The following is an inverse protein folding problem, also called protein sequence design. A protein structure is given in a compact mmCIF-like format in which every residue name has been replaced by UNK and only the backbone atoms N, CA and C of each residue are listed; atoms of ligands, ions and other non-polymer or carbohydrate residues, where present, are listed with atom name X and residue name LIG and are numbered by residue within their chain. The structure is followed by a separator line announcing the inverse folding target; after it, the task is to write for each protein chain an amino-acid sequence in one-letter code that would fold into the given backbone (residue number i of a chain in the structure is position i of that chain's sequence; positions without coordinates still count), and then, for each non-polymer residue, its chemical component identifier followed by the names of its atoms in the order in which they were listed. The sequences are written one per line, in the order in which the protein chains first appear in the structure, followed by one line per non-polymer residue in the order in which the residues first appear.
data_IF_266345194532
#
_entry.id   IF_266345194532
#
_cell.length_a   1.000
_cell.length_b   1.000
_cell.length_c   1.000
_cell.angle_alpha   90.00
_cell.angle_beta   90.00
_cell.angle_gamma   90.00
#
_symmetry.space_group_name_H-M   'P 1'
#
loop_
_entity.id
_entity.type
_entity.pdbx_description
1 polymer ?
#
# COMPACT_ATOMS: atom_id res chain seq x y z
N UNK A 1 -63.54 25.81 -86.42
CA UNK A 1 -64.80 26.35 -86.00
C UNK A 1 -64.78 26.52 -84.52
N UNK A 2 -64.16 27.30 -83.57
CA UNK A 2 -64.34 26.78 -81.88
C UNK A 2 -64.29 25.81 -81.18
N UNK A 3 -63.12 25.82 -80.14
CA UNK A 3 -63.25 26.45 -78.91
C UNK A 3 -61.99 26.28 -78.00
N UNK A 4 -61.00 27.48 -77.71
CA UNK A 4 -60.89 28.20 -77.10
C UNK A 4 -61.00 27.42 -75.41
N UNK A 5 -59.65 26.92 -74.96
CA UNK A 5 -58.74 27.96 -74.00
C UNK A 5 -60.05 27.73 -72.10
N UNK A 6 -58.61 27.04 -71.55
CA UNK A 6 -58.33 27.91 -70.49
C UNK A 6 -57.01 27.22 -69.42
N UNK A 7 -56.68 28.39 -68.51
CA UNK A 7 -55.18 28.50 -68.39
C UNK A 7 -55.11 27.90 -66.98
N UNK A 8 -54.00 27.46 -66.34
CA UNK A 8 -53.74 27.24 -64.93
C UNK A 8 -51.87 27.93 -64.90
N UNK A 9 -51.15 28.51 -63.82
CA UNK A 9 -50.31 29.11 -63.79
C UNK A 9 -49.57 28.44 -63.06
N UNK A 10 -48.49 28.79 -62.56
CA UNK A 10 -47.32 28.06 -61.57
C UNK A 10 -45.68 28.24 -61.87
N UNK A 11 -45.19 28.91 -62.28
CA UNK A 11 -43.28 29.37 -61.35
C UNK A 11 -42.67 28.44 -61.61
N UNK A 12 -41.52 29.49 -62.20
CA UNK A 12 -39.57 29.22 -62.07
C UNK A 12 -39.22 28.76 -61.13
N UNK A 13 -38.51 28.34 -61.25
CA UNK A 13 -36.93 27.95 -59.80
C UNK A 13 -36.19 26.99 -60.73
N UNK A 14 -34.83 27.97 -61.32
CA UNK A 14 -33.87 26.65 -61.13
C UNK A 14 -33.15 26.97 -60.27
N UNK A 15 -32.54 25.55 -59.70
CA UNK A 15 -31.39 25.30 -58.67
C UNK A 15 -30.62 24.41 -59.23
N UNK A 16 -29.32 24.73 -59.45
CA UNK A 16 -27.97 24.24 -59.81
C UNK A 16 -27.58 23.61 -58.53
N UNK A 17 -27.18 22.15 -58.66
CA UNK A 17 -25.90 21.43 -58.28
C UNK A 17 -25.62 20.42 -57.72
N UNK A 18 -25.08 19.58 -57.55
CA UNK A 18 -23.85 18.79 -56.57
C UNK A 18 -24.28 17.11 -56.44
N UNK A 19 -23.87 16.35 -57.47
CA UNK A 19 -23.56 14.56 -56.99
C UNK A 19 -23.13 14.92 -55.43
N UNK A 20 -24.32 13.77 -54.79
CA UNK A 20 -23.01 12.99 -53.49
C UNK A 20 -22.92 11.90 -53.88
N UNK A 21 -22.15 11.05 -53.83
CA UNK A 21 -21.15 10.02 -53.70
C UNK A 21 -21.52 9.19 -52.34
N UNK A 22 -22.31 8.42 -52.19
CA UNK A 22 -22.38 7.86 -50.77
C UNK A 22 -20.87 7.69 -50.28
N UNK A 23 -20.38 8.44 -49.37
CA UNK A 23 -19.47 8.13 -48.34
C UNK A 23 -19.70 7.18 -47.49
N UNK A 24 -18.70 6.09 -47.57
CA UNK A 24 -17.76 5.04 -46.63
C UNK A 24 -17.78 5.80 -45.58
N UNK A 25 -19.06 5.43 -44.85
CA UNK A 25 -18.83 5.82 -43.00
C UNK A 25 -17.53 4.85 -42.74
N UNK A 26 -16.52 4.91 -42.38
CA UNK A 26 -15.61 4.46 -41.70
C UNK A 26 -16.48 4.78 -40.63
N UNK A 27 -16.78 3.69 -39.51
CA UNK A 27 -16.91 3.84 -37.97
C UNK A 27 -15.71 3.57 -37.57
N UNK A 28 -15.66 4.66 -37.15
CA UNK A 28 -14.00 4.73 -36.03
C UNK A 28 -14.43 3.83 -34.94
N UNK A 29 -13.85 2.66 -35.11
CA UNK A 29 -14.04 1.83 -33.74
C UNK A 29 -12.79 2.01 -32.82
N UNK A 30 -13.61 2.72 -31.64
CA UNK A 30 -13.35 3.11 -30.27
C UNK A 30 -13.24 1.69 -29.58
N UNK A 31 -12.04 1.26 -30.18
CA UNK A 31 -10.87 0.44 -29.35
C UNK A 31 -10.93 1.34 -27.78
N UNK A 32 -11.02 1.51 -26.80
CA UNK A 32 -11.24 2.11 -25.85
C UNK A 32 -9.96 1.58 -25.63
N UNK A 33 -8.88 2.96 -25.21
CA UNK A 33 -7.32 2.82 -25.00
C UNK A 33 -7.42 2.52 -23.74
N UNK A 34 -7.11 1.00 -23.62
CA UNK A 34 -6.62 0.78 -22.35
C UNK A 34 -5.83 1.68 -21.43
N UNK A 35 -5.76 2.40 -20.27
CA UNK A 35 -4.66 3.16 -20.13
C UNK A 35 -3.46 2.77 -19.37
N UNK A 36 -2.67 3.46 -19.84
CA UNK A 36 -1.04 2.27 -19.83
C UNK A 36 -1.25 2.13 -18.65
N UNK A 37 -1.15 0.90 -18.21
CA UNK A 37 -0.77 0.64 -16.42
C UNK A 37 0.60 -0.48 -16.25
N UNK A 38 1.30 0.30 -15.29
CA UNK A 38 1.90 -0.74 -15.38
C UNK A 38 1.58 -1.41 -13.53
N UNK A 39 2.67 -2.32 -13.85
CA UNK A 39 2.36 -3.76 -12.17
C UNK A 39 3.26 -3.15 -11.36
N UNK A 40 2.73 -3.18 -10.37
CA UNK A 40 3.69 -2.60 -9.18
C UNK A 40 3.71 -4.00 -8.02
N UNK A 41 5.06 -3.92 -6.91
CA UNK A 41 4.70 -4.16 -5.67
C UNK A 41 5.62 -3.37 -4.87
N UNK A 42 4.61 -3.26 -4.01
CA UNK A 42 5.18 -2.23 -2.35
C UNK A 42 4.29 -2.42 -1.26
N UNK A 43 4.28 -1.70 -0.44
CA UNK A 43 3.61 -1.69 0.92
C UNK A 43 2.28 -0.64 0.54
N UNK A 44 1.07 -1.27 1.00
CA UNK A 44 -0.17 -0.33 0.93
C UNK A 44 -0.27 -0.63 3.03
N UNK A 45 -0.27 1.02 3.16
CA UNK A 45 -0.30 1.53 4.21
C UNK A 45 -1.70 2.28 4.37
N UNK A 46 -2.65 2.20 5.27
CA UNK A 46 -4.28 2.28 5.21
C UNK A 46 -4.41 3.06 6.94
N UNK A 47 -5.04 3.85 6.89
CA UNK A 47 -6.01 4.34 8.53
C UNK A 47 -7.47 5.01 7.73
N UNK A 48 -7.80 5.51 9.07
CA UNK A 48 -9.51 6.37 7.90
C UNK A 48 -9.03 7.60 7.39
N UNK A 49 -7.79 8.23 7.80
CA UNK A 49 -7.29 9.45 6.71
C UNK A 49 -5.64 9.15 5.94
N UNK A 50 -5.57 7.88 6.02
CA UNK A 50 -4.30 7.84 5.23
C UNK A 50 -4.53 6.63 3.98
N UNK A 51 -4.32 6.42 2.90
CA UNK A 51 -4.04 5.54 1.93
C UNK A 51 -3.06 6.12 1.20
N UNK A 52 -1.83 5.03 1.32
CA UNK A 52 -0.67 5.43 0.36
C UNK A 52 -0.13 4.08 0.35
N UNK A 53 0.90 4.14 -0.70
CA UNK A 53 1.50 3.11 -1.37
C UNK A 53 3.40 3.35 -1.88
N UNK A 54 3.68 2.17 -1.17
CA UNK A 54 5.42 2.49 -1.09
C UNK A 54 5.72 1.57 -1.86
N UNK A 55 6.66 1.49 -3.45
CA UNK A 55 6.93 0.44 -4.39
C UNK A 55 8.16 0.23 -3.87
N UNK A 56 8.68 -1.40 -3.79
CA UNK A 56 9.23 -1.94 -3.17
C UNK A 56 10.87 -1.31 -3.90
N UNK A 57 11.97 -1.44 -3.03
CA UNK A 57 13.22 -0.72 -2.94
C UNK A 57 13.25 0.65 -3.54
N UNK A 58 12.07 1.81 -3.44
CA UNK A 58 11.82 2.78 -3.43
C UNK A 58 11.27 3.49 -2.03
N UNK A 59 12.30 3.71 -1.38
CA UNK A 59 11.58 4.27 -0.07
C UNK A 59 11.36 5.54 0.27
N UNK A 60 11.64 6.19 -1.03
CA UNK A 60 11.56 7.65 -1.07
C UNK A 60 10.67 8.32 -1.69
N UNK A 61 9.65 7.50 -2.66
CA UNK A 61 8.56 7.90 -3.31
C UNK A 61 7.01 7.00 -2.27
N UNK A 62 6.47 8.12 -2.02
CA UNK A 62 5.40 7.70 -1.41
C UNK A 62 4.08 8.46 -2.03
N UNK A 63 3.41 6.85 -2.95
CA UNK A 63 2.09 7.20 -3.53
C UNK A 63 0.83 7.36 -2.73
N UNK A 64 -0.23 8.54 -3.44
CA UNK A 64 -1.41 8.40 -2.77
C UNK A 64 -2.37 7.61 -3.50
N UNK A 65 -2.66 6.77 -3.09
CA UNK A 65 -3.45 5.72 -3.45
C UNK A 65 -5.26 6.80 -3.71
N UNK A 66 -5.97 6.07 -5.32
CA UNK A 66 -6.97 6.01 -5.51
C UNK A 66 -7.71 4.71 -5.64
N UNK A 67 -7.88 4.34 -4.89
CA UNK A 67 -8.77 3.05 -5.25
C UNK A 67 -10.34 3.04 -5.10
N UNK A 68 -10.79 3.14 -6.32
CA UNK A 68 -11.88 4.02 -6.64
C UNK A 68 -13.42 2.69 -6.12
N UNK A 69 -12.77 1.79 -6.52
CA UNK A 69 -13.78 0.09 -6.23
C UNK A 69 -13.28 0.06 -4.98
N UNK A 70 -12.45 0.14 -4.10
CA UNK A 70 -12.11 -0.10 -2.80
C UNK A 70 -11.51 -1.58 -2.32
N UNK A 71 -10.93 -2.31 -3.69
CA UNK A 71 -11.26 -3.72 -3.57
C UNK A 71 -9.41 -3.89 -2.69
N UNK A 72 -8.55 -2.84 -2.92
CA UNK A 72 -7.51 -2.65 -2.60
C UNK A 72 -7.77 -2.80 -0.58
N UNK A 73 -8.66 -2.00 -0.15
CA UNK A 73 -8.73 -1.62 1.16
C UNK A 73 -9.74 -2.71 1.66
N UNK A 74 -10.70 -3.19 0.73
CA UNK A 74 -10.83 -4.70 1.28
C UNK A 74 -10.03 -5.82 2.37
N UNK A 75 -9.41 -6.11 0.50
CA UNK A 75 -8.49 -7.42 0.92
C UNK A 75 -7.37 -6.70 1.66
N UNK A 76 -7.46 -5.66 2.42
CA UNK A 76 -6.06 -5.27 2.82
C UNK A 76 -6.76 -5.82 4.62
N UNK A 77 -7.62 -5.29 4.81
CA UNK A 77 -8.50 -5.53 6.06
C UNK A 77 -8.69 -6.87 6.38
N UNK A 78 -8.84 -7.90 5.29
CA UNK A 78 -8.79 -9.72 5.92
C UNK A 78 -7.42 -9.93 6.86
N UNK A 79 -6.74 -9.00 6.18
CA UNK A 79 -4.94 -9.61 7.19
C UNK A 79 -4.52 -8.44 8.64
N UNK A 80 -6.12 -7.93 9.16
CA UNK A 80 -6.08 -6.13 9.93
C UNK A 80 -7.20 -7.94 11.21
N UNK A 81 -6.44 -8.09 11.74
CA UNK A 81 -6.57 -9.11 13.12
C UNK A 81 -7.24 -8.21 14.36
N UNK A 82 -6.22 -7.12 14.82
CA UNK A 82 -6.42 -6.00 15.64
C UNK A 82 -6.94 -4.60 15.18
N UNK A 83 -8.17 -4.05 16.41
CA UNK A 83 -8.20 -2.44 16.04
C UNK A 83 -6.99 -1.61 15.53
N UNK A 84 -6.43 -0.91 15.01
CA UNK A 84 -5.04 0.04 14.77
C UNK A 84 -5.35 1.04 14.05
N UNK A 85 -4.82 2.24 14.49
CA UNK A 85 -5.21 3.70 13.71
C UNK A 85 -4.56 3.52 12.24
N UNK A 86 -3.20 2.54 12.01
CA UNK A 86 -2.53 2.70 10.79
C UNK A 86 -2.07 0.99 10.82
N UNK A 87 -2.17 0.43 9.53
CA UNK A 87 -2.34 -0.91 9.05
C UNK A 87 -1.43 -0.74 7.86
N UNK A 88 -0.37 -1.70 7.36
CA UNK A 88 0.05 -2.46 6.55
C UNK A 88 0.29 -3.10 6.01
N UNK A 89 0.18 -3.61 4.60
CA UNK A 89 0.44 -4.87 4.03
C UNK A 89 1.09 -4.95 2.67
N UNK A 90 1.39 -5.91 2.20
CA UNK A 90 2.03 -6.41 0.88
C UNK A 90 0.91 -6.45 -0.13
N UNK A 91 1.38 -5.94 -1.22
CA UNK A 91 0.26 -5.80 -2.10
C UNK A 91 1.18 -5.67 -3.63
N UNK A 92 0.65 -6.34 -4.25
CA UNK A 92 0.71 -6.21 -6.06
C UNK A 92 -0.44 -5.61 -7.20
N UNK A 93 -0.33 -4.79 -7.73
CA UNK A 93 -1.29 -4.28 -8.10
C UNK A 93 -1.10 -4.15 -9.78
N UNK A 94 -1.66 -3.53 -10.79
CA UNK A 94 -1.51 -2.87 -11.56
C UNK A 94 -2.41 -1.49 -11.54
N UNK A 95 -1.86 -0.29 -12.02
CA UNK A 95 -2.03 0.48 -11.49
C UNK A 95 -1.83 1.63 -12.62
N UNK A 96 -2.46 3.13 -12.60
CA UNK A 96 -1.60 4.16 -13.38
C UNK A 96 -1.12 5.32 -12.68
N UNK A 97 0.17 5.66 -13.13
CA UNK A 97 1.00 6.65 -11.89
C UNK A 97 0.45 7.62 -12.94
N UNK A 98 0.08 8.74 -11.89
CA UNK A 98 -0.98 9.82 -12.12
C UNK A 98 0.56 10.98 -11.70
N UNK A 99 0.21 12.48 -12.05
CA UNK A 99 1.11 13.34 -11.69
C UNK A 99 0.79 13.81 -9.91
N UNK A 100 1.36 14.70 -9.00
CA UNK A 100 0.64 14.82 -7.76
C UNK A 100 -0.14 15.92 -8.12
N UNK A 101 -1.05 15.76 -7.02
CA UNK A 101 -2.27 16.83 -7.07
C UNK A 101 -1.45 18.34 -6.75
N UNK A 102 -2.19 19.77 -7.14
CA UNK A 102 -2.04 20.70 -6.56
C UNK A 102 -3.12 21.37 -5.15
N UNK A 103 -3.47 20.30 -5.21
CA UNK A 103 -4.97 20.57 -3.92
C UNK A 103 -5.43 19.21 -3.28
N UNK A 104 -6.20 19.81 -2.04
CA UNK A 104 -6.77 17.90 -2.02
C UNK A 104 -5.58 16.91 -1.03
N UNK A 105 -5.98 16.27 -0.19
CA UNK A 105 -5.95 15.37 0.33
C UNK A 105 -4.24 14.65 -0.05
N UNK A 106 -4.57 14.39 -0.77
CA UNK A 106 -3.85 13.81 -2.19
C UNK A 106 -2.42 14.90 -2.56
N UNK A 107 -2.24 16.02 -1.85
CA UNK A 107 -1.73 16.98 -2.35
C UNK A 107 -0.15 17.35 -1.58
N UNK A 108 -0.10 16.24 -0.28
CA UNK A 108 1.26 16.33 0.21
C UNK A 108 1.84 15.07 -0.03
N UNK A 109 1.71 14.26 -1.34
CA UNK A 109 2.35 13.09 -1.55
C UNK A 109 2.97 13.24 -3.13
N UNK A 110 3.89 12.63 -3.01
CA UNK A 110 5.35 12.43 -4.51
C UNK A 110 4.54 12.71 -5.64
N UNK A 111 3.35 11.76 -5.68
CA UNK A 111 2.38 11.32 -6.77
C UNK A 111 1.36 10.93 -6.44
N UNK A 112 0.34 10.79 -7.59
CA UNK A 112 -0.91 9.93 -7.17
C UNK A 112 -0.85 8.22 -7.77
N UNK A 113 -1.44 7.16 -7.44
CA UNK A 113 -1.46 6.12 -7.96
C UNK A 113 -3.44 5.81 -8.22
N UNK A 114 -3.96 5.46 -8.96
CA UNK A 114 -5.19 4.83 -9.22
C UNK A 114 -4.97 3.47 -10.02
N UNK A 115 -5.81 2.92 -8.94
CA UNK A 115 -5.62 1.05 -8.59
C UNK A 115 -6.51 0.59 -10.00
N UNK A 116 -6.02 -0.07 -10.53
CA UNK A 116 -6.75 -0.50 -11.74
C UNK A 116 -7.43 -1.84 -11.59
N UNK A 117 -6.32 -3.01 -10.61
CA UNK A 117 -6.73 -4.45 -10.67
C UNK A 117 -5.78 -4.52 -9.30
N UNK A 118 -6.14 -5.31 -8.22
CA UNK A 118 -5.29 -5.96 -7.01
C UNK A 118 -4.75 -7.65 -7.26
N UNK A 119 -3.94 -7.64 -7.64
CA UNK A 119 -2.95 -8.81 -8.21
C UNK A 119 -3.05 -9.68 -6.87
N UNK A 120 -2.24 -9.24 -5.64
CA UNK A 120 -2.26 -10.08 -4.42
C UNK A 120 -2.13 -9.15 -3.07
N UNK A 121 -2.39 -9.76 -2.25
CA UNK A 121 -2.04 -8.94 -0.59
C UNK A 121 -1.99 -10.17 0.21
N UNK A 122 -0.74 -9.65 0.61
CA UNK A 122 -0.60 -10.54 2.05
C UNK A 122 -0.46 -9.56 2.86
N UNK A 123 -0.39 -10.17 4.74
CA UNK A 123 0.21 -9.91 5.65
C UNK A 123 1.74 -9.75 5.57
N UNK A 124 2.26 -8.39 6.02
CA UNK A 124 3.76 -8.94 5.96
C UNK A 124 4.40 -9.76 7.02
N UNK A 125 5.70 -9.98 6.55
CA UNK A 125 6.45 -11.08 7.38
C UNK A 125 7.92 -11.03 7.11
N UNK A 126 8.81 -11.52 8.30
CA UNK A 126 10.73 -11.14 7.81
C UNK A 126 10.88 -12.25 6.58
N UNK A 127 10.22 -12.35 5.36
CA UNK A 127 10.28 -12.82 4.03
C UNK A 127 9.89 -11.95 3.42
N UNK A 128 9.30 -10.48 3.70
CA UNK A 128 8.86 -9.61 3.01
C UNK A 128 9.90 -9.08 2.53
N UNK A 129 10.88 -9.18 1.53
CA UNK A 129 11.89 -8.59 0.82
C UNK A 129 11.79 -7.54 -0.05
N UNK A 130 10.66 -6.01 0.80
CA UNK A 130 10.21 -4.88 0.07
C UNK A 130 11.51 -3.72 0.23
N UNK A 131 11.38 -3.42 1.83
CA UNK A 131 11.91 -2.51 2.18
C UNK A 131 13.32 -2.95 3.87
N UNK A 132 14.50 -2.69 3.58
CA UNK A 132 15.21 -3.30 4.60
C UNK A 132 14.41 -3.05 6.10
N UNK A 133 14.16 -3.74 6.99
CA UNK A 133 13.88 -4.15 8.22
C UNK A 133 15.07 -4.27 8.98
N UNK A 134 15.04 -3.57 10.54
CA UNK A 134 16.23 -4.11 11.23
C UNK A 134 15.75 -5.16 11.79
N UNK A 135 14.78 -5.60 12.44
CA UNK A 135 14.22 -6.90 13.34
C UNK A 135 13.00 -7.29 13.00
N UNK A 136 12.98 -8.71 13.01
CA UNK A 136 11.21 -9.29 12.68
C UNK A 136 11.25 -10.55 14.81
N UNK A 137 10.98 -9.94 15.42
CA UNK A 137 10.78 -10.40 16.51
C UNK A 137 9.63 -10.95 17.25
N UNK A 138 9.81 -12.34 17.62
CA UNK A 138 8.74 -13.43 17.75
C UNK A 138 8.74 -14.13 18.83
N UNK A 139 7.53 -13.91 19.48
CA UNK A 139 7.60 -14.94 21.04
C UNK A 139 6.32 -15.76 20.77
N UNK A 140 6.67 -16.90 21.67
CA UNK A 140 5.39 -18.22 21.62
C UNK A 140 4.41 -17.82 22.71
N UNK A 141 3.87 -17.73 22.99
CA UNK A 141 2.55 -18.06 23.91
C UNK A 141 2.31 -17.19 24.61
N UNK A 142 1.24 -16.28 24.97
CA UNK A 142 0.71 -15.58 23.90
C UNK A 142 1.36 -15.19 22.49
N UNK A 143 0.83 -15.45 21.22
CA UNK A 143 1.71 -15.16 20.47
C UNK A 143 1.83 -13.99 19.97
N UNK A 144 2.96 -13.17 19.90
CA UNK A 144 3.50 -11.97 19.51
C UNK A 144 4.18 -11.36 18.71
N UNK A 145 4.34 -10.50 18.41
CA UNK A 145 5.60 -10.12 17.21
C UNK A 145 5.97 -8.73 17.34
N UNK A 146 6.86 -8.21 17.28
CA UNK A 146 7.27 -6.68 16.88
C UNK A 146 8.37 -6.52 15.64
N UNK A 147 7.86 -5.86 14.56
CA UNK A 147 8.36 -5.58 13.13
C UNK A 147 9.03 -4.15 13.48
N UNK A 148 10.47 -4.30 13.40
CA UNK A 148 11.32 -2.35 13.73
C UNK A 148 12.22 -2.78 12.17
N UNK A 149 11.48 -1.61 11.49
CA UNK A 149 11.79 -1.53 10.09
C UNK A 149 12.23 0.30 10.00
N UNK A 150 13.49 0.59 10.05
CA UNK A 150 13.67 1.62 9.37
C UNK A 150 13.82 2.25 7.94
N UNK A 151 13.65 1.38 7.14
CA UNK A 151 13.16 1.71 5.56
C UNK A 151 11.98 1.93 5.56
N UNK A 152 10.80 1.57 6.47
CA UNK A 152 9.32 1.61 6.63
C UNK A 152 9.14 3.11 7.51
N UNK A 153 9.93 3.62 8.33
CA UNK A 153 9.99 4.41 8.93
C UNK A 153 8.91 3.62 10.73
N UNK A 154 9.05 2.56 10.66
CA UNK A 154 7.90 1.71 11.95
C UNK A 154 8.80 1.09 13.00
N UNK A 155 7.45 1.21 13.93
CA UNK A 155 7.47 -0.06 14.91
C UNK A 155 6.26 -0.72 14.56
N UNK A 156 5.82 -1.75 14.94
CA UNK A 156 4.79 -2.53 15.04
C UNK A 156 4.55 -3.77 16.06
N UNK A 157 3.75 -3.58 17.19
CA UNK A 157 4.10 -4.46 18.34
C UNK A 157 2.40 -5.34 17.65
N UNK A 158 2.61 -6.20 17.60
CA UNK A 158 1.37 -7.60 17.94
C UNK A 158 1.20 -8.53 18.90
N UNK A 159 0.29 -8.47 19.44
CA UNK A 159 -0.40 -8.95 20.82
C UNK A 159 -0.97 -9.92 20.88
N UNK A 160 -1.34 -10.88 20.71
CA UNK A 160 -3.04 -12.20 20.96
C UNK A 160 -2.74 -11.83 22.08
N UNK A 161 -2.07 -11.95 23.40
CA UNK A 161 -2.10 -12.18 24.72
C UNK A 161 -3.10 -10.75 25.43
N UNK A 162 -2.96 -9.84 24.49
CA UNK A 162 -3.92 -8.96 24.90
C UNK A 162 -5.36 -8.30 23.49
N UNK A 163 -4.75 -8.97 22.34
CA UNK A 163 -5.73 -8.95 21.22
C UNK A 163 -5.32 -7.18 20.94
N UNK A 164 -4.60 -7.02 20.63
CA UNK A 164 -4.02 -5.62 20.08
C UNK A 164 -2.85 -5.63 19.55
N UNK A 165 -2.88 -4.57 18.87
CA UNK A 165 -1.79 -4.12 17.76
C UNK A 165 -2.03 -2.74 17.58
N UNK A 166 -0.03 -2.04 17.97
CA UNK A 166 0.24 -0.86 18.24
C UNK A 166 1.29 -0.53 17.08
N UNK A 167 1.19 1.31 16.38
CA UNK A 167 2.07 1.44 15.65
C UNK A 167 2.98 2.54 16.52
N UNK A 168 3.93 2.49 16.08
CA UNK A 168 4.80 3.55 16.58
C UNK A 168 5.92 3.90 15.14
N UNK A 169 5.59 5.39 15.28
CA UNK A 169 7.20 5.96 14.41
C UNK A 169 8.26 5.21 14.81
N UNK A 170 9.45 4.87 13.83
CA UNK A 170 10.71 4.55 14.33
C UNK A 170 11.66 5.13 15.02
N UNK A 171 12.16 4.20 16.02
CA UNK A 171 13.42 5.32 16.92
C UNK A 171 14.74 5.01 16.75
N UNK A 172 15.76 5.12 16.30
CA UNK A 172 17.41 4.64 16.44
C UNK A 172 17.11 3.86 17.74
N UNK A 173 18.13 2.86 17.32
CA UNK A 173 18.62 2.14 19.25
C UNK A 173 20.07 2.84 19.46
N UNK A 174 19.86 2.53 20.60
CA UNK A 174 21.37 2.72 21.70
C UNK A 174 22.09 0.99 20.90
N UNK A 175 22.92 1.40 20.79
CA UNK A 175 24.10 0.49 20.08
C UNK A 175 24.90 -0.33 20.96
N UNK A 176 25.04 -0.97 21.80
CA UNK A 176 26.38 -1.46 22.26
C UNK A 176 26.84 -3.27 22.38
N UNK A 177 28.02 -2.73 21.22
CA UNK A 177 28.51 -4.49 20.14
C UNK A 177 27.25 -4.75 19.10
N UNK A 178 26.95 -6.02 19.41
CA UNK A 178 25.81 -6.43 18.85
C UNK A 178 24.55 -6.45 19.64
N UNK A 179 24.33 -5.87 20.49
CA UNK A 179 23.27 -6.02 21.29
C UNK A 179 22.23 -4.43 20.76
N UNK A 180 20.84 -4.29 20.67
CA UNK A 180 20.43 -3.17 20.29
C UNK A 180 19.09 -3.28 21.39
N UNK A 181 19.34 -1.40 21.84
CA UNK A 181 17.64 -1.42 22.34
C UNK A 181 17.14 0.23 21.93
N UNK A 182 15.97 -0.33 21.39
CA UNK A 182 15.14 0.62 21.05
C UNK A 182 13.97 0.85 22.60
N UNK A 183 13.83 2.90 22.53
CA UNK A 183 13.53 2.91 23.70
C UNK A 183 12.36 4.02 22.96
N UNK A 184 10.95 3.64 23.08
CA UNK A 184 10.05 4.06 21.92
C UNK A 184 8.54 4.48 23.28
N UNK A 185 8.59 6.01 23.15
CA UNK A 185 7.60 6.52 24.28
C UNK A 185 6.34 6.00 24.23
N UNK A 186 5.57 6.13 24.99
CA UNK A 186 4.30 6.49 24.98
C UNK A 186 3.32 7.09 24.03
N UNK A 187 2.41 6.79 23.51
CA UNK A 187 1.19 7.61 22.33
C UNK A 187 0.04 7.22 23.16
N UNK A 188 -1.05 8.40 22.91
CA UNK A 188 -2.29 8.57 23.07
C UNK A 188 -3.24 6.57 22.71
N UNK A 189 -3.10 6.02 24.05
CA UNK A 189 -3.81 4.97 24.11
C UNK A 189 -2.99 3.54 23.45
N UNK A 190 -1.68 3.92 23.60
CA UNK A 190 -0.58 3.15 23.62
C UNK A 190 0.61 3.03 24.32
N UNK A 191 1.16 1.73 25.10
CA UNK A 191 2.04 1.81 26.01
C UNK A 191 3.31 2.14 25.71
N UNK A 192 4.24 2.91 26.43
CA UNK A 192 5.59 2.72 26.25
C UNK A 192 6.37 1.36 25.52
N UNK A 193 7.42 1.35 24.77
CA UNK A 193 8.10 -0.06 24.56
C UNK A 193 9.51 0.31 25.09
N UNK A 194 10.33 -0.68 25.74
CA UNK A 194 11.74 -0.96 25.61
C UNK A 194 11.83 -1.94 25.24
N UNK A 195 12.69 -2.34 23.61
CA UNK A 195 12.74 -3.17 23.29
C UNK A 195 14.61 -3.24 23.24
N UNK A 196 14.65 -5.06 23.71
CA UNK A 196 16.22 -4.96 24.19
C UNK A 196 16.43 -6.55 23.02
N UNK A 197 17.26 -6.59 21.97
CA UNK A 197 17.83 -7.94 20.83
C UNK A 197 19.19 -7.47 21.88
N UNK A 198 19.49 -9.29 21.93
CA UNK A 198 20.94 -9.89 21.95
C UNK A 198 21.56 -10.42 20.67
N UNK A 199 22.35 -10.58 20.55
CA UNK A 199 23.38 -11.91 19.80
C UNK A 199 23.43 -12.43 20.95
N UNK A 200 23.02 -13.29 21.02
CA UNK A 200 22.42 -14.89 21.48
C UNK A 200 21.85 -15.98 20.79
N UNK A 201 22.23 -17.12 20.71
CA UNK A 201 21.43 -18.44 20.46
C UNK A 201 19.35 -18.40 21.12
N UNK A 202 19.24 -18.24 20.04
CA UNK A 202 17.50 -18.63 20.65
C UNK A 202 16.84 -18.95 20.12
N UNK A 203 15.96 -20.10 21.11
CA UNK A 203 15.53 -21.19 20.54
C UNK A 203 13.62 -20.70 20.89
N UNK A 204 12.86 -20.77 19.69
CA UNK A 204 11.62 -20.64 19.93
C UNK A 204 10.92 -21.77 20.58
N UNK A 205 11.69 -22.88 20.81
CA UNK A 205 11.17 -24.00 22.27
C UNK A 205 9.92 -25.24 21.22
N UNK A 206 9.64 -24.51 20.02
CA UNK A 206 8.32 -25.67 19.50
C UNK A 206 8.49 -25.68 18.05
N UNK A 207 9.90 -24.76 17.59
CA UNK A 207 10.55 -25.61 15.99
C UNK A 207 12.23 -25.56 16.10
N UNK A 208 12.45 -26.50 15.36
CA UNK A 208 13.87 -27.18 15.50
C UNK A 208 14.68 -26.08 14.93
N UNK A 209 14.00 -24.64 15.01
CA UNK A 209 14.71 -23.22 14.14
C UNK A 209 15.70 -22.75 15.10
N UNK A 210 17.04 -22.65 15.14
CA UNK A 210 18.13 -21.71 16.21
C UNK A 210 18.07 -20.26 15.41
N UNK A 211 17.78 -19.02 15.93
CA UNK A 211 17.79 -17.71 16.18
C UNK A 211 18.73 -17.08 16.46
N UNK A 212 19.64 -15.96 15.85
CA UNK A 212 21.36 -15.61 16.11
C UNK A 212 20.63 -14.57 17.30
N UNK A 213 19.40 -14.23 17.55
CA UNK A 213 19.01 -13.11 18.77
C UNK A 213 18.09 -13.64 19.32
N UNK A 214 18.10 -13.35 20.81
CA UNK A 214 16.83 -13.02 21.58
C UNK A 214 16.51 -11.26 21.76
N UNK A 215 14.90 -11.64 22.31
CA UNK A 215 14.49 -10.25 22.50
C UNK A 215 13.84 -10.49 24.05
N UNK A 216 13.72 -8.94 24.43
CA UNK A 216 13.07 -8.38 25.63
C UNK A 216 12.01 -7.59 25.04
N UNK A 217 10.96 -7.95 25.33
CA UNK A 217 10.35 -6.48 24.98
C UNK A 217 9.90 -6.02 26.07
N UNK A 218 9.79 -5.07 27.06
CA UNK A 218 8.82 -4.52 28.11
C UNK A 218 7.64 -3.42 27.46
N UNK A 219 6.23 -3.81 27.62
CA UNK A 219 5.05 -2.91 27.14
C UNK A 219 4.15 -2.68 27.97
N UNK A 220 4.53 -1.55 28.50
CA UNK A 220 3.87 -1.06 30.05
C UNK A 220 4.58 -1.75 31.00
N UNK A 221 3.36 -2.61 31.70
CA UNK A 221 3.62 -3.31 33.11
C UNK A 221 4.04 -4.74 32.17
N UNK A 222 4.15 -5.09 30.80
CA UNK A 222 4.06 -6.74 30.60
C UNK A 222 5.88 -6.77 30.24
N UNK A 223 6.20 -7.65 30.26
CA UNK A 223 7.48 -8.30 29.63
C UNK A 223 7.11 -9.54 28.73
N UNK A 224 7.57 -9.71 27.36
CA UNK A 224 7.44 -10.47 26.15
C UNK A 224 9.15 -10.94 25.79
N UNK A 225 9.35 -12.03 26.06
CA UNK A 225 10.54 -12.59 25.80
C UNK A 225 10.07 -13.46 24.22
N UNK A 226 10.99 -13.75 23.68
CA UNK A 226 11.07 -14.40 22.33
C UNK A 226 12.40 -14.71 21.69
N UNK A 227 12.52 -14.56 20.40
CA UNK A 227 13.70 -14.46 19.45
C UNK A 227 13.24 -13.31 18.40
N UNK A 228 14.61 -13.45 18.09
CA UNK A 228 14.94 -12.39 16.78
C UNK A 228 15.15 -12.59 15.35
N UNK A 229 14.39 -12.19 14.51
CA UNK A 229 15.28 -12.56 12.96
C UNK A 229 15.91 -11.22 12.36
N UNK A 230 17.55 -10.76 12.18
CA UNK A 230 17.76 -9.80 11.82
C UNK A 230 17.61 -9.38 10.17
N UNK A 231 17.38 -8.24 9.58
CA UNK A 231 17.06 -7.91 8.51
C UNK A 231 18.37 -7.39 7.92
N UNK A 232 18.22 -6.62 6.75
CA UNK A 232 19.44 -6.18 5.94
C UNK A 232 19.26 -4.74 6.77
N UNK A 233 18.26 -4.09 7.73
CA UNK A 233 18.47 -2.80 8.27
C UNK A 233 19.42 -2.53 9.47
N UNK A 234 20.53 -3.93 10.04
CA UNK A 234 21.26 -3.64 11.00
C UNK A 234 22.70 -3.81 10.60
N UNK A 235 23.04 -2.68 10.16
CA UNK A 235 24.69 -2.72 9.70
C UNK A 235 25.47 -3.37 10.21
N UNK A 236 25.83 -4.36 9.42
CA UNK A 236 27.16 -5.36 10.03
C UNK A 236 27.96 -4.74 10.14
N UNK A 237 28.80 -4.06 11.46
CA UNK A 237 29.82 -3.39 11.87
C UNK A 237 31.02 -4.47 11.00
#
# INVERSE_FOLDING_TARGET
MKIIQQSGFGILASLLLFSCNPGRENTENNAGTQPDTVTLKGIYTYSPKLSSFMECGDDSTTYWLSDPDSLLGIRAREFQFFPSDRNSVFAELEAVKLPPQDRGTGAEYDSLLKVVKVLNVSAKNFRTDCFPYDFWCLGNEPFWSVEISGGENLIRLTDMGTESAYYYQYTEPVIEGDNYTYDVPAEAGQPSLKIIVKKEECSDGMSDRNYDYSVTVHAGDRTLTGCAISGKGVSSF
#
